data_IF_710412830142
#
_entry.id   IF_710412830142
#
_cell.length_a   1.000
_cell.length_b   1.000
_cell.length_c   1.000
_cell.angle_alpha   90.00
_cell.angle_beta   90.00
_cell.angle_gamma   90.00
#
_symmetry.space_group_name_H-M   'P 1'
#
loop_
_entity.id
_entity.type
_entity.pdbx_description
1 polymer ?
#
# COMPACT_ATOMS: atom_id res chain seq x y z
N UNK A 1 -30.67 -33.55 15.63
CA UNK A 1 -29.40 -33.91 14.85
C UNK A 1 -29.45 -33.05 14.07
N UNK A 2 -29.03 -31.88 14.32
CA UNK A 2 -29.23 -30.16 13.77
C UNK A 2 -28.25 -30.50 12.27
N UNK A 3 -28.19 -30.32 10.78
CA UNK A 3 -27.46 -29.98 9.81
C UNK A 3 -27.20 -28.84 10.23
N UNK A 4 -26.45 -28.26 11.15
CA UNK A 4 -25.27 -26.94 10.93
C UNK A 4 -24.15 -27.37 9.86
N UNK A 5 -24.71 -27.33 8.94
CA UNK A 5 -23.55 -27.20 8.09
C UNK A 5 -22.67 -26.79 8.32
N UNK A 6 -21.37 -27.28 8.19
CA UNK A 6 -20.07 -26.58 8.41
C UNK A 6 -20.09 -25.79 7.14
N UNK A 7 -20.29 -24.62 6.67
CA UNK A 7 -20.20 -23.62 5.51
C UNK A 7 -18.67 -23.67 5.57
N UNK A 8 -17.74 -24.49 5.64
CA UNK A 8 -16.44 -23.98 5.60
C UNK A 8 -16.50 -22.87 5.03
N UNK A 9 -16.13 -21.64 5.50
CA UNK A 9 -15.66 -20.35 4.89
C UNK A 9 -14.61 -20.69 4.29
N UNK A 10 -14.90 -20.87 2.70
CA UNK A 10 -13.16 -20.80 1.94
C UNK A 10 -12.95 -19.56 1.44
N UNK A 11 -12.88 -18.91 2.15
CA UNK A 11 -12.02 -17.45 2.15
C UNK A 11 -10.76 -17.85 1.29
N UNK A 12 -10.05 -17.62 0.58
CA UNK A 12 -9.03 -18.09 -0.19
C UNK A 12 -7.68 -17.91 0.69
N UNK A 13 -7.06 -18.28 1.17
CA UNK A 13 -5.41 -18.30 1.85
C UNK A 13 -5.00 -17.47 1.41
N UNK A 14 -5.20 -16.54 0.07
CA UNK A 14 -4.49 -15.40 -0.42
C UNK A 14 -5.14 -13.87 0.12
N UNK A 15 -6.55 -14.19 1.22
CA UNK A 15 -7.05 -12.71 1.23
C UNK A 15 -6.85 -12.48 2.90
N UNK A 16 -6.31 -13.42 3.39
CA UNK A 16 -6.10 -13.83 5.01
C UNK A 16 -4.92 -13.19 5.33
N UNK A 17 -4.16 -12.20 4.63
CA UNK A 17 -2.60 -11.93 4.92
C UNK A 17 -2.34 -11.05 4.17
N UNK A 18 -3.14 -10.25 3.22
CA UNK A 18 -2.76 -8.59 2.76
C UNK A 18 -2.70 -7.44 3.92
N UNK A 19 -1.59 -6.54 3.97
CA UNK A 19 -1.48 -5.56 4.82
C UNK A 19 -2.67 -5.06 3.78
N UNK A 20 -3.49 -3.50 4.52
CA UNK A 20 -4.34 -2.49 3.79
C UNK A 20 -3.01 -1.79 2.66
N UNK A 21 -3.98 -1.75 2.21
CA UNK A 21 -3.62 -0.42 0.45
C UNK A 21 -3.41 0.76 0.93
N UNK A 22 -2.52 1.02 1.67
CA UNK A 22 -2.14 2.54 2.40
C UNK A 22 -0.97 2.70 2.58
N UNK A 23 -0.42 3.89 1.83
CA UNK A 23 1.27 4.07 1.67
C UNK A 23 1.03 5.86 1.65
N UNK A 24 2.30 6.28 2.64
CA UNK A 24 2.25 7.66 3.38
C UNK A 24 3.53 8.54 2.21
N UNK A 25 4.25 7.59 1.02
CA UNK A 25 4.85 7.95 -0.25
C UNK A 25 4.73 7.50 -1.37
N UNK A 26 5.13 9.05 -2.03
CA UNK A 26 4.23 8.61 -3.09
C UNK A 26 4.25 7.70 -4.17
N UNK A 27 3.82 7.48 -5.26
CA UNK A 27 3.35 6.38 -5.93
C UNK A 27 3.19 5.39 -5.30
N UNK A 28 2.86 5.24 -4.49
CA UNK A 28 2.87 3.76 -3.42
C UNK A 28 4.24 3.09 -3.21
N UNK A 29 4.99 3.56 -2.73
CA UNK A 29 6.37 3.23 -2.89
C UNK A 29 6.42 3.07 -1.06
N UNK A 30 6.69 1.76 -1.12
CA UNK A 30 6.91 1.17 0.39
C UNK A 30 5.25 0.76 0.86
N UNK A 31 4.69 0.76 0.00
CA UNK A 31 2.64 -0.05 -0.24
C UNK A 31 3.27 -1.36 0.00
N UNK A 32 2.10 -2.20 0.66
CA UNK A 32 2.69 -3.83 0.52
C UNK A 32 1.32 -3.81 -0.79
N UNK A 33 1.89 -4.77 -1.83
CA UNK A 33 1.30 -5.42 -2.60
C UNK A 33 0.67 -7.28 -2.23
N UNK A 34 -0.18 -7.61 -3.20
CA UNK A 34 -0.82 -8.88 -2.99
C UNK A 34 0.43 -10.23 -3.19
N UNK A 35 0.47 -10.57 -2.39
CA UNK A 35 1.50 -11.79 -2.38
C UNK A 35 1.20 -13.12 -3.18
N UNK A 36 -0.39 -13.29 -3.58
CA UNK A 36 -0.24 -14.01 -4.67
C UNK A 36 -0.47 -13.26 -5.92
N UNK A 37 0.21 -14.54 -6.56
CA UNK A 37 -0.27 -14.19 -8.30
C UNK A 37 -1.60 -14.52 -8.89
N UNK A 38 -2.23 -13.11 -8.71
CA UNK A 38 -3.79 -13.27 -9.08
C UNK A 38 -3.59 -12.56 -10.56
N UNK A 39 -4.46 -12.37 -11.56
CA UNK A 39 -4.41 -11.26 -12.56
C UNK A 39 -5.78 -10.46 -12.29
N UNK A 40 -5.81 -9.36 -11.97
CA UNK A 40 -6.51 -8.47 -11.38
C UNK A 40 -6.45 -7.07 -11.99
N UNK A 41 -8.22 -6.38 -12.03
CA UNK A 41 -7.63 -4.72 -12.50
C UNK A 41 -8.03 -4.38 -10.93
N UNK A 42 -7.77 -2.88 -10.51
CA UNK A 42 -8.60 -2.46 -9.63
C UNK A 42 -8.38 -0.58 -9.91
N UNK A 43 -9.20 -0.37 -9.17
CA UNK A 43 -9.91 1.60 -9.65
C UNK A 43 -10.03 1.45 -7.82
N UNK A 44 -9.23 2.46 -7.20
CA UNK A 44 -9.68 3.34 -5.87
C UNK A 44 -8.87 4.96 -6.29
N UNK A 45 -9.28 5.42 -5.03
CA UNK A 45 -8.86 6.88 -4.70
C UNK A 45 -8.83 6.83 -3.36
N UNK A 46 -8.20 7.89 -2.98
CA UNK A 46 -7.46 7.89 -1.23
C UNK A 46 -7.30 9.50 -1.22
N UNK A 47 -6.63 9.59 -0.12
CA UNK A 47 -5.91 11.16 0.57
C UNK A 47 -5.62 10.76 1.55
N UNK A 48 -4.24 11.92 1.88
CA UNK A 48 -3.82 12.33 2.86
C UNK A 48 -4.21 13.87 3.89
N UNK A 49 -4.07 13.63 4.77
CA UNK A 49 -3.66 15.03 6.29
C UNK A 49 -2.39 15.05 6.43
N UNK A 50 -1.83 15.93 6.20
CA UNK A 50 -0.71 16.55 7.08
C UNK A 50 -1.15 17.92 7.45
N UNK A 51 -0.79 17.74 8.93
CA UNK A 51 -0.87 19.10 9.91
C UNK A 51 0.52 19.35 10.88
N UNK A 52 1.11 19.97 10.77
CA UNK A 52 2.10 20.78 11.60
C UNK A 52 1.97 22.14 11.79
N UNK A 53 1.29 22.38 13.19
CA UNK A 53 0.79 23.61 13.51
C UNK A 53 2.01 24.51 14.17
N UNK A 54 2.65 23.66 14.64
CA UNK A 54 4.39 24.86 15.74
C UNK A 54 5.07 25.72 14.20
N UNK A 55 4.40 24.44 13.04
CA UNK A 55 5.36 25.26 11.52
C UNK A 55 4.12 25.90 10.59
N UNK A 56 3.03 26.61 11.12
CA UNK A 56 1.67 26.82 10.50
C UNK A 56 1.87 26.53 8.68
N UNK A 57 2.20 25.08 8.74
CA UNK A 57 2.15 24.00 7.82
C UNK A 57 1.28 22.87 7.76
N UNK A 58 0.76 23.01 6.28
CA UNK A 58 -0.41 21.66 6.11
C UNK A 58 -0.30 21.27 4.30
N UNK A 59 -0.51 19.70 4.60
CA UNK A 59 -0.75 19.27 3.19
C UNK A 59 -2.13 18.50 3.20
N UNK A 60 -2.43 18.85 2.00
CA UNK A 60 -3.70 17.71 1.67
C UNK A 60 -3.54 17.49 0.39
N UNK A 61 -3.51 16.04 0.33
CA UNK A 61 -3.25 15.32 -0.69
C UNK A 61 -4.80 14.76 -1.26
N UNK A 62 -5.16 14.18 -2.38
CA UNK A 62 -6.36 13.51 -3.34
C UNK A 62 -5.65 12.79 -4.12
N UNK A 63 -6.43 11.38 -4.56
CA UNK A 63 -5.85 10.47 -5.63
C UNK A 63 -6.86 9.43 -5.75
N UNK A 64 -6.72 9.70 -7.48
CA UNK A 64 -7.32 8.32 -8.35
C UNK A 64 -6.12 7.35 -8.61
N UNK A 65 -6.24 6.15 -8.55
CA UNK A 65 -5.41 5.28 -9.24
C UNK A 65 -6.35 4.32 -9.77
N UNK A 66 -5.72 3.58 -10.89
CA UNK A 66 -5.78 2.68 -11.74
C UNK A 66 -4.58 1.37 -11.36
N UNK A 67 -5.07 0.19 -10.88
CA UNK A 67 -4.02 -0.87 -10.55
C UNK A 67 -4.24 -2.09 -11.76
N UNK A 68 -3.32 -2.49 -12.30
CA UNK A 68 -3.58 -3.87 -12.91
C UNK A 68 -2.34 -4.99 -12.36
N UNK A 69 -2.85 -6.06 -12.54
CA UNK A 69 -1.74 -7.11 -11.82
C UNK A 69 -2.02 -8.37 -13.13
N UNK A 70 -1.11 -9.05 -13.53
CA UNK A 70 -1.36 -10.29 -14.26
C UNK A 70 -0.34 -11.53 -13.64
N UNK A 71 -1.07 -12.68 -13.68
CA UNK A 71 -0.40 -13.46 -13.08
C UNK A 71 0.03 -13.82 -14.35
N UNK A 72 1.60 -14.09 -14.43
CA UNK A 72 2.90 -14.60 -14.81
C UNK A 72 2.65 -16.29 -15.27
N UNK A 73 2.85 -16.81 -13.85
CA UNK A 73 2.97 -17.96 -13.32
C UNK A 73 2.31 -17.88 -12.04
N UNK A 74 2.17 -19.50 -11.03
CA UNK A 74 1.48 -19.58 -10.02
C UNK A 74 2.55 -18.88 -8.74
N UNK A 75 3.86 -18.61 -9.25
CA UNK A 75 4.61 -18.05 -8.22
C UNK A 75 4.91 -16.54 -8.47
N UNK A 76 4.49 -16.06 -10.04
CA UNK A 76 5.15 -14.67 -10.23
C UNK A 76 4.04 -14.05 -10.79
N UNK A 77 3.73 -12.80 -10.33
CA UNK A 77 2.84 -11.72 -10.66
C UNK A 77 3.35 -10.29 -11.50
N UNK A 78 3.26 -9.43 -12.45
CA UNK A 78 3.70 -8.58 -12.68
C UNK A 78 2.97 -7.41 -12.36
N UNK A 79 2.88 -6.35 -11.90
CA UNK A 79 1.47 -4.80 -11.94
C UNK A 79 2.22 -3.84 -12.21
N UNK A 80 1.28 -3.25 -12.55
CA UNK A 80 1.16 -1.28 -12.88
C UNK A 80 0.44 -0.83 -12.10
N UNK A 81 0.59 0.57 -11.49
CA UNK A 81 -0.27 1.25 -10.69
C UNK A 81 -0.05 2.89 -11.14
N UNK A 82 -1.20 3.54 -11.72
CA UNK A 82 -1.06 4.90 -12.50
C UNK A 82 -2.06 6.05 -11.47
N UNK A 83 -1.37 6.55 -11.01
CA UNK A 83 -2.22 7.92 -10.82
C UNK A 83 -2.54 8.58 -11.20
N UNK A 84 -3.88 7.99 -11.78
CA UNK A 84 -4.92 9.00 -13.09
C UNK A 84 -4.93 10.21 -12.62
N UNK A 85 -5.46 10.91 -11.26
CA UNK A 85 -5.76 12.20 -10.66
C UNK A 85 -5.16 11.94 -9.37
N UNK A 86 -4.27 13.29 -9.51
CA UNK A 86 -3.66 13.57 -8.14
C UNK A 86 -4.39 15.31 -7.90
N UNK A 87 -4.42 15.39 -6.59
CA UNK A 87 -4.90 16.84 -6.36
C UNK A 87 -3.84 17.02 -4.51
N UNK A 88 -3.10 18.30 -4.98
CA UNK A 88 -2.50 18.33 -3.51
C UNK A 88 -2.57 20.19 -3.27
N UNK A 89 -2.73 20.30 -2.29
CA UNK A 89 -2.80 21.90 -1.88
C UNK A 89 -1.56 21.80 -0.60
N UNK A 90 -0.80 22.82 -0.71
CA UNK A 90 0.10 23.12 0.61
C UNK A 90 -0.42 23.95 0.82
N UNK A 91 -0.88 24.50 2.68
CA UNK A 91 -1.27 25.79 3.23
C UNK A 91 0.01 25.61 4.25
N UNK A 92 0.63 27.09 3.74
CA UNK A 92 1.70 27.71 4.09
C UNK A 92 1.82 28.74 3.78
N UNK A 93 2.85 30.16 4.39
CA UNK A 93 2.88 31.04 4.25
C UNK A 93 3.10 31.37 2.48
N UNK A 94 3.60 30.50 1.53
CA UNK A 94 3.70 30.12 -0.04
C UNK A 94 2.65 28.86 -0.18
N UNK A 95 1.57 28.88 -0.60
CA UNK A 95 0.76 28.75 -0.77
C UNK A 95 0.45 27.66 -2.62
N UNK A 96 1.24 26.45 -2.28
CA UNK A 96 1.44 25.79 -3.79
C UNK A 96 0.14 24.76 -3.84
N UNK A 97 -0.46 24.96 -5.34
CA UNK A 97 -1.81 23.53 -5.06
C UNK A 97 -1.40 23.26 -6.87
N UNK A 98 -1.38 21.47 -7.08
CA UNK A 98 -1.26 21.04 -8.21
C UNK A 98 -2.48 20.28 -8.43
N UNK A 99 -3.09 20.07 -9.83
CA UNK A 99 -3.84 19.29 -10.33
C UNK A 99 -3.43 18.27 -11.56
N UNK A 100 -3.12 17.20 -11.67
CA UNK A 100 -2.75 16.43 -12.90
C UNK A 100 -2.74 14.95 -12.67
N UNK A 101 -2.28 14.50 -13.51
CA UNK A 101 -1.84 13.13 -13.75
C UNK A 101 -0.20 12.82 -12.14
N UNK A 102 -0.65 11.67 -11.27
CA UNK A 102 0.67 11.72 -10.29
C UNK A 102 1.34 10.58 -11.14
N UNK A 103 2.29 9.83 -10.28
CA UNK A 103 2.93 8.84 -10.55
C UNK A 103 2.46 7.26 -11.02
N UNK A 104 3.59 6.44 -11.54
CA UNK A 104 3.54 5.40 -12.33
C UNK A 104 4.06 4.43 -11.85
N UNK A 105 3.89 3.56 -11.03
CA UNK A 105 4.49 2.51 -10.30
C UNK A 105 4.34 1.40 -10.87
N UNK A 106 5.26 0.36 -11.33
CA UNK A 106 6.01 -0.62 -12.14
C UNK A 106 6.19 -1.60 -11.05
N UNK A 107 5.70 -2.86 -11.35
CA UNK A 107 6.61 -4.03 -10.09
C UNK A 107 6.10 -5.34 -10.60
N UNK A 108 6.27 -6.15 -9.61
CA UNK A 108 6.11 -7.50 -9.62
C UNK A 108 6.41 -7.77 -7.96
N UNK A 109 5.23 -9.35 -8.25
CA UNK A 109 5.85 -10.17 -7.20
C UNK A 109 6.41 -11.72 -7.16
N UNK A 110 7.03 -12.08 -6.27
CA UNK A 110 7.27 -13.48 -6.56
C UNK A 110 6.93 -14.59 -4.95
N UNK A 111 6.65 -15.47 -5.08
CA UNK A 111 6.20 -16.10 -4.14
C UNK A 111 7.07 -17.20 -4.01
N UNK A 112 8.52 -17.03 -2.86
CA UNK A 112 9.39 -17.99 -3.05
C UNK A 112 9.03 -19.57 -2.61
N UNK A 113 8.04 -19.40 -1.48
CA UNK A 113 7.36 -20.56 -0.79
C UNK A 113 5.99 -20.45 -0.88
N UNK A 114 5.05 -21.51 -1.09
CA UNK A 114 3.63 -21.71 -1.25
C UNK A 114 3.23 -22.50 -0.44
N UNK A 115 2.53 -22.74 0.83
CA UNK A 115 2.04 -23.86 1.69
C UNK A 115 0.83 -23.56 2.01
N UNK A 116 -0.20 -24.37 2.20
CA UNK A 116 -1.30 -24.32 2.95
C UNK A 116 -2.19 -23.03 3.93
N UNK A 117 -0.73 -22.62 4.49
CA UNK A 117 -0.99 -22.31 5.90
C UNK A 117 -0.21 -21.15 5.90
N UNK A 118 1.18 -21.06 4.88
CA UNK A 118 1.74 -20.31 5.22
C UNK A 118 2.28 -19.96 3.95
N UNK A 119 2.77 -18.35 3.52
CA UNK A 119 3.53 -18.04 2.04
C UNK A 119 4.64 -17.32 2.60
N UNK A 120 5.74 -16.95 1.63
CA UNK A 120 6.94 -16.19 1.90
C UNK A 120 6.60 -15.56 0.29
N UNK A 121 7.06 -13.95 0.46
CA UNK A 121 7.39 -13.61 -1.43
C UNK A 121 8.21 -12.26 -1.11
N UNK A 122 8.55 -12.03 -2.41
CA UNK A 122 9.15 -10.78 -2.58
C UNK A 122 8.17 -10.09 -3.38
N UNK A 123 8.55 -8.75 -3.21
CA UNK A 123 7.96 -7.81 -4.17
C UNK A 123 8.99 -6.72 -4.26
N UNK A 124 8.70 -5.94 -5.12
CA UNK A 124 10.11 -5.05 -6.01
C UNK A 124 8.94 -4.22 -6.85
N UNK A 125 9.11 -2.62 -6.47
CA UNK A 125 8.47 -1.45 -6.99
C UNK A 125 9.42 -0.59 -7.93
N UNK A 126 9.08 -0.30 -8.38
CA UNK A 126 9.82 1.25 -9.23
C UNK A 126 8.53 2.20 -9.41
N UNK A 127 8.78 3.47 -8.90
CA UNK A 127 8.00 4.66 -8.93
C UNK A 127 8.34 5.36 -10.17
N UNK A 128 8.19 5.59 -11.06
CA UNK A 128 8.52 6.64 -12.57
C UNK A 128 7.79 8.08 -12.23
N UNK A 129 8.63 9.05 -12.98
CA UNK A 129 8.35 10.35 -12.89
C UNK A 129 7.37 10.92 -13.57
N UNK A 130 6.20 10.15 -13.77
CA UNK A 130 4.85 10.81 -14.56
C UNK A 130 4.25 11.65 -13.99
N UNK A 131 4.51 12.58 -12.76
CA UNK A 131 4.15 13.43 -12.29
C UNK A 131 4.39 14.79 -13.01
N UNK A 132 3.47 14.73 -14.23
CA UNK A 132 4.25 16.13 -14.58
C UNK A 132 3.64 17.41 -14.40
N UNK A 133 4.46 18.40 -13.95
CA UNK A 133 4.28 19.95 -13.46
C UNK A 133 3.90 19.72 -12.42
N UNK A 134 4.75 18.70 -11.45
CA UNK A 134 4.23 18.54 -9.93
C UNK A 134 6.03 18.98 -9.45
N UNK A 135 7.25 18.36 -10.39
CA UNK A 135 8.16 19.32 -10.34
C UNK A 135 8.40 19.56 -11.53
N UNK A 136 9.15 21.03 -11.61
CA UNK A 136 9.26 21.92 -13.05
C UNK A 136 11.25 21.53 -13.09
N UNK A 137 11.91 21.68 -11.79
CA UNK A 137 13.01 21.40 -12.16
C UNK A 137 13.86 19.93 -11.58
N UNK A 138 13.16 18.98 -11.53
CA UNK A 138 13.83 17.87 -11.01
C UNK A 138 12.25 16.48 -11.55
N UNK A 139 13.51 15.53 -11.78
CA UNK A 139 12.79 14.07 -12.03
C UNK A 139 12.98 13.15 -11.18
N UNK A 140 12.14 13.30 -9.95
CA UNK A 140 12.62 11.74 -9.19
C UNK A 140 12.41 10.59 -9.37
N UNK A 141 13.09 9.41 -9.48
CA UNK A 141 12.74 8.30 -9.06
C UNK A 141 13.03 7.52 -8.26
N UNK A 142 11.99 6.62 -7.43
CA UNK A 142 12.22 5.67 -6.43
C UNK A 142 11.98 4.12 -6.58
N UNK A 143 12.40 3.16 -5.50
CA UNK A 143 11.69 2.33 -5.87
C UNK A 143 12.22 1.48 -4.18
N UNK A 144 11.20 0.57 -4.17
CA UNK A 144 11.36 -0.51 -2.76
C UNK A 144 11.43 -2.33 -3.11
N UNK A 145 12.17 -2.50 -2.49
CA UNK A 145 11.99 -4.36 -2.59
C UNK A 145 11.69 -4.43 -1.17
N UNK A 146 11.11 -5.78 -0.89
CA UNK A 146 10.36 -6.08 0.33
C UNK A 146 10.61 -7.37 0.62
N UNK A 147 10.27 -8.58 1.43
CA UNK A 147 9.61 -9.31 1.83
C UNK A 147 8.68 -9.53 2.77
N UNK A 148 7.56 -10.37 2.22
CA UNK A 148 6.56 -10.29 3.02
C UNK A 148 6.32 -12.63 3.72
N UNK A 149 5.99 -12.03 4.39
CA UNK A 149 5.66 -13.17 5.34
C UNK A 149 3.89 -13.37 5.58
N UNK A 150 3.46 -14.64 5.48
CA UNK A 150 1.85 -14.76 5.26
C UNK A 150 1.55 -15.94 6.16
N UNK A 151 0.80 -16.01 7.53
CA UNK A 151 0.62 -17.26 8.21
C UNK A 151 -1.02 -17.37 8.27
N UNK A 152 -1.70 -18.22 7.93
CA UNK A 152 -3.37 -18.80 7.96
C UNK A 152 -3.09 -18.97 9.82
N UNK A 153 -4.05 -18.99 10.32
CA UNK A 153 -3.84 -19.42 11.87
C UNK A 153 -5.62 -20.53 12.14
N UNK A 154 -5.91 -20.46 11.03
CA UNK A 154 -7.48 -21.37 11.41
C UNK A 154 -8.39 -20.48 11.79
N UNK A 155 -9.46 -20.72 11.53
CA UNK A 155 -10.87 -20.20 11.96
C UNK A 155 -11.04 -18.47 11.24
N UNK A 156 -10.89 -18.86 9.96
CA UNK A 156 -10.68 -17.08 9.69
C UNK A 156 -9.86 -15.85 10.11
N UNK A 157 -8.54 -16.61 10.91
CA UNK A 157 -7.52 -16.02 11.15
C UNK A 157 -6.21 -15.72 10.68
N UNK A 158 -5.67 -14.98 10.03
CA UNK A 158 -4.16 -14.80 9.88
C UNK A 158 -3.53 -13.69 10.07
N UNK A 159 -2.16 -13.96 9.81
CA UNK A 159 -0.95 -12.95 10.56
C UNK A 159 -0.30 -12.63 9.21
N UNK A 160 0.53 -11.52 9.20
CA UNK A 160 1.24 -10.99 8.36
C UNK A 160 2.95 -9.89 8.74
N UNK A 161 3.33 -10.27 7.86
CA UNK A 161 4.85 -9.15 7.94
C UNK A 161 4.99 -9.14 6.87
N UNK A 162 6.19 -7.94 7.06
CA UNK A 162 6.60 -7.70 6.19
C UNK A 162 8.56 -6.81 6.48
N UNK A 163 9.14 -6.38 5.86
CA UNK A 163 9.97 -5.80 6.09
C UNK A 163 10.85 -5.74 4.56
N UNK A 164 11.31 -4.52 4.07
CA UNK A 164 12.01 -3.72 2.77
C UNK A 164 12.76 -3.02 3.30
N UNK A 165 13.82 -2.53 2.27
CA UNK A 165 14.15 -1.55 2.16
C UNK A 165 13.73 -0.45 1.30
N UNK A 166 13.96 0.77 0.85
CA UNK A 166 12.81 1.64 -0.29
C UNK A 166 14.06 2.83 -0.21
N UNK A 167 13.95 3.26 -1.40
CA UNK A 167 14.88 4.47 -1.44
C UNK A 167 14.60 5.44 -2.78
N UNK A 168 15.25 6.66 -3.38
CA UNK A 168 14.94 7.31 -4.33
C UNK A 168 16.17 8.28 -4.24
N UNK A 169 16.33 8.80 -5.62
CA UNK A 169 17.25 9.74 -5.73
C UNK A 169 16.55 10.56 -6.95
N UNK A 170 17.13 11.96 -6.96
CA UNK A 170 16.51 13.03 -8.01
C UNK A 170 17.18 13.29 -8.56
N UNK A 171 17.26 13.39 -10.14
CA UNK A 171 18.13 13.89 -11.49
C UNK A 171 17.31 15.70 -11.52
N UNK A 172 18.17 16.36 -11.19
CA UNK A 172 17.97 18.08 -11.31
C UNK A 172 18.91 18.63 -11.66
N UNK A 173 19.21 19.82 -11.91
CA UNK A 173 20.55 21.50 -12.00
C UNK A 173 21.11 21.40 -10.39
N UNK A 174 20.10 20.66 -9.33
CA UNK A 174 21.35 21.11 -8.36
C UNK A 174 21.96 19.52 -7.76
N UNK A 175 22.88 19.48 -6.81
CA UNK A 175 22.92 18.28 -5.91
C UNK A 175 22.19 17.11 -5.92
N UNK A 176 22.42 15.96 -6.38
CA UNK A 176 21.67 15.00 -6.10
C UNK A 176 21.38 14.71 -4.04
N UNK A 177 20.40 14.18 -3.92
CA UNK A 177 20.34 14.01 -2.61
C UNK A 177 19.55 12.57 -2.57
N UNK A 178 20.01 11.45 -3.04
CA UNK A 178 19.66 9.83 -2.50
C UNK A 178 19.55 9.70 -1.41
N UNK A 179 17.90 8.79 -1.07
CA UNK A 179 17.06 8.59 0.29
C UNK A 179 17.28 7.53 0.37
N UNK A 180 17.41 6.76 1.35
CA UNK A 180 17.38 5.25 1.81
C UNK A 180 16.92 4.92 2.74
N UNK A 181 15.64 4.06 3.06
CA UNK A 181 15.24 3.40 4.33
C UNK A 181 14.86 2.48 4.10
N UNK A 182 14.71 2.01 5.54
CA UNK A 182 13.87 0.47 6.17
C UNK A 182 11.99 0.65 6.30
N UNK A 183 11.41 -0.05 5.74
CA UNK A 183 10.22 -0.37 5.89
C UNK A 183 9.61 -1.52 6.58
N UNK A 184 9.29 -1.86 7.72
CA UNK A 184 8.59 -2.81 8.41
C UNK A 184 6.79 -2.61 8.84
N UNK A 185 6.53 -3.99 9.00
CA UNK A 185 5.67 -4.23 9.15
C UNK A 185 5.04 -5.44 9.66
N UNK A 186 4.02 -5.18 10.63
CA UNK A 186 3.41 -6.35 10.96
C UNK A 186 1.82 -6.45 11.11
N UNK A 187 0.95 -7.13 11.18
CA UNK A 187 -0.38 -7.29 11.13
C UNK A 187 -1.32 -8.51 11.55
N UNK A 188 -2.42 -8.31 11.74
CA UNK A 188 -3.76 -9.13 11.73
C UNK A 188 -4.78 -9.28 10.72
N UNK A 189 -5.28 -10.45 10.32
CA UNK A 189 -6.36 -9.96 9.67
C UNK A 189 -7.59 -11.20 9.83
N UNK A 190 -8.87 -11.10 10.03
CA UNK A 190 -9.91 -11.76 10.36
C UNK A 190 -11.18 -11.33 9.49
N UNK A 191 -11.60 -12.31 9.08
CA UNK A 191 -12.78 -12.87 8.32
C UNK A 191 -13.79 -13.16 9.48
N UNK A 192 -14.79 -12.55 9.37
CA UNK A 192 -16.22 -12.76 10.60
C UNK A 192 -16.95 -13.06 9.56
N UNK A 193 -16.98 -13.53 8.37
CA UNK A 193 -18.02 -14.02 7.48
C UNK A 193 -17.14 -14.34 6.14
N UNK A 194 -18.19 -14.74 4.98
CA UNK A 194 -17.57 -15.54 3.96
C UNK A 194 -17.84 -14.31 2.80
N UNK A 195 -17.78 -13.34 3.58
CA UNK A 195 -18.00 -11.88 2.40
C UNK A 195 -17.69 -10.98 2.97
N UNK A 196 -17.10 -11.05 4.06
CA UNK A 196 -16.42 -9.34 4.65
C UNK A 196 -15.03 -10.19 5.92
N UNK A 197 -14.39 -9.64 5.79
CA UNK A 197 -12.75 -9.08 6.55
C UNK A 197 -12.51 -7.89 7.23
N UNK A 198 -11.45 -7.97 8.06
CA UNK A 198 -11.19 -6.45 8.29
C UNK A 198 -9.65 -6.80 8.55
N UNK A 199 -8.18 -6.28 8.64
CA UNK A 199 -7.02 -6.41 9.48
C UNK A 199 -6.90 -4.85 10.30
N UNK A 200 -6.04 -5.22 10.68
CA UNK A 200 -5.11 -4.18 11.57
C UNK A 200 -3.83 -4.90 11.85
N UNK A 201 -2.88 -3.87 11.31
CA UNK A 201 -1.63 -3.51 11.32
C UNK A 201 -1.01 -2.32 12.16
N UNK A 202 0.48 -2.66 12.26
CA UNK A 202 1.44 -1.46 12.77
C UNK A 202 2.78 -1.53 11.55
N UNK A 203 2.79 -0.51 10.80
CA UNK A 203 3.98 -0.36 10.12
C UNK A 203 4.34 1.23 10.39
N UNK A 204 5.82 0.83 9.73
CA UNK A 204 6.88 1.51 10.68
C UNK A 204 8.06 1.78 9.48
N UNK A 205 8.63 3.19 9.34
CA UNK A 205 9.90 3.50 8.51
C UNK A 205 10.94 4.21 9.02
N UNK A 206 11.68 4.10 8.76
CA UNK A 206 13.71 4.19 9.45
C UNK A 206 14.58 4.77 8.37
N UNK A 207 14.89 5.41 8.85
CA UNK A 207 16.47 6.22 8.11
C UNK A 207 15.84 7.10 6.75
N UNK A 208 14.43 7.29 6.37
CA UNK A 208 14.32 7.76 4.89
C UNK A 208 14.53 9.07 4.68
N UNK A 209 14.12 9.84 5.95
CA UNK A 209 13.88 11.27 6.15
C UNK A 209 14.48 11.36 7.40
N UNK A 210 14.16 10.61 8.48
CA UNK A 210 14.74 10.76 9.75
C UNK A 210 15.18 9.35 10.46
N UNK A 211 16.14 9.55 11.55
CA UNK A 211 15.34 8.07 12.36
C UNK A 211 14.84 6.85 12.43
N UNK A 212 13.64 7.59 12.64
CA UNK A 212 12.78 7.04 12.78
C UNK A 212 11.60 7.95 11.94
N UNK A 213 10.60 7.68 10.68
CA UNK A 213 10.24 8.36 9.53
C UNK A 213 8.69 8.39 10.88
N UNK A 214 8.10 6.97 10.40
CA UNK A 214 6.71 7.03 11.58
C UNK A 214 6.66 5.67 11.87
N UNK A 215 5.75 5.06 12.79
CA UNK A 215 5.14 4.21 13.26
C UNK A 215 3.61 4.87 13.47
N UNK A 216 2.64 3.89 12.60
CA UNK A 216 1.62 4.06 12.41
C UNK A 216 0.60 2.84 12.62
N UNK A 217 -0.38 3.20 13.09
CA UNK A 217 -1.27 2.11 13.16
C UNK A 217 -2.50 2.18 11.77
N UNK A 218 -2.61 1.08 11.26
CA UNK A 218 -3.56 1.03 9.75
C UNK A 218 -4.64 -0.12 10.50
N UNK A 219 -5.79 0.21 9.40
CA UNK A 219 -6.89 -1.05 9.61
C UNK A 219 -7.38 -0.47 8.20
N UNK A 220 -8.55 -2.17 8.00
CA UNK A 220 -8.99 -2.06 6.26
C UNK A 220 -10.11 -2.88 7.03
N UNK A 221 -11.06 -2.39 6.19
CA UNK A 221 -12.38 -3.63 6.05
C UNK A 221 -12.19 -3.72 4.48
N UNK A 222 -12.80 -4.98 4.25
CA UNK A 222 -12.67 -5.78 2.92
C UNK A 222 -14.13 -6.33 3.16
N UNK A 223 -14.91 -6.22 1.69
CA UNK A 223 -16.18 -6.66 1.07
C UNK A 223 -15.89 -7.75 0.20
N UNK A 224 -16.46 -8.61 0.03
CA UNK A 224 -15.87 -9.40 -1.05
C UNK A 224 -17.42 -9.76 -2.03
N UNK A 225 -17.97 -9.90 -2.99
CA UNK A 225 -18.63 -9.97 -3.77
C UNK A 225 -18.52 -10.73 -4.83
N UNK A 226 -18.55 -11.82 -4.09
CA UNK A 226 -18.63 -13.21 -5.18
C UNK A 226 -17.31 -13.89 -5.01
N UNK A 227 -16.68 -14.71 -6.23
CA UNK A 227 -15.19 -14.87 -6.32
C UNK A 227 -14.40 -13.63 -6.58
N UNK A 228 -15.18 -12.86 -7.28
CA UNK A 228 -14.26 -11.92 -8.22
C UNK A 228 -14.01 -10.50 -7.89
N UNK A 229 -15.16 -10.39 -7.36
CA UNK A 229 -15.00 -8.59 -6.51
C UNK A 229 -14.79 -8.33 -5.05
N UNK A 230 -13.89 -7.43 -5.05
CA UNK A 230 -13.93 -6.84 -4.07
C UNK A 230 -13.54 -5.59 -3.61
N UNK A 231 -14.07 -5.03 -2.73
CA UNK A 231 -13.92 -3.48 -2.40
C UNK A 231 -13.35 -3.57 -0.66
N UNK A 232 -12.21 -2.59 -0.52
CA UNK A 232 -11.47 -2.59 0.97
C UNK A 232 -11.54 -1.26 1.15
N UNK A 233 -11.90 -0.70 2.30
CA UNK A 233 -11.69 0.98 2.73
C UNK A 233 -10.64 0.52 4.15
N UNK A 234 -9.59 1.42 4.06
CA UNK A 234 -8.46 1.39 4.66
C UNK A 234 -8.19 3.00 5.32
N UNK A 235 -7.36 2.73 6.50
CA UNK A 235 -7.03 3.75 7.17
C UNK A 235 -6.28 3.61 8.18
N UNK A 236 -5.00 5.26 7.89
CA UNK A 236 -3.92 5.14 8.87
C UNK A 236 -3.00 6.18 9.48
N UNK A 237 -2.92 6.15 10.60
CA UNK A 237 -2.36 7.06 11.03
C UNK A 237 -0.71 6.98 12.13
N UNK A 238 -0.06 7.61 12.05
CA UNK A 238 1.20 7.83 12.65
C UNK A 238 1.13 8.53 13.94
N UNK A 239 1.41 7.47 14.97
CA UNK A 239 0.99 7.83 16.42
C UNK A 239 2.65 8.00 17.13
N UNK A 240 3.70 7.78 16.70
CA UNK A 240 5.27 8.24 16.60
C UNK A 240 6.12 8.19 15.85
N UNK A 241 7.27 9.17 15.62
CA UNK A 241 8.26 9.67 14.78
C UNK A 241 8.19 10.94 14.27
N UNK A 242 8.72 11.01 13.11
CA UNK A 242 8.77 12.23 12.54
C UNK A 242 8.20 12.96 11.78
N UNK A 243 7.29 12.08 11.27
CA UNK A 243 5.71 12.40 10.21
C UNK A 243 5.15 12.81 10.85
N UNK A 244 4.28 14.03 10.23
CA UNK A 244 3.23 14.62 10.82
C UNK A 244 2.10 14.61 10.07
N UNK A 245 1.81 13.45 9.14
CA UNK A 245 0.41 13.15 8.90
C UNK A 245 -0.29 12.77 9.95
N UNK A 246 -1.65 13.39 9.93
CA UNK A 246 -2.74 12.79 10.77
C UNK A 246 -3.37 12.32 10.58
N UNK A 247 -3.71 11.53 8.63
CA UNK A 247 -4.48 10.37 8.54
C UNK A 247 -4.15 10.33 7.36
N UNK A 248 -4.31 8.92 6.88
CA UNK A 248 -4.63 8.36 5.78
C UNK A 248 -5.85 7.64 5.29
N UNK A 249 -6.10 7.45 4.49
CA UNK A 249 -7.34 6.87 4.33
C UNK A 249 -7.51 6.37 2.44
N UNK A 250 -7.81 5.33 2.19
CA UNK A 250 -8.09 4.93 0.49
C UNK A 250 -9.57 4.30 0.81
N UNK A 251 -10.02 4.14 -0.48
CA UNK A 251 -11.16 2.95 -0.61
C UNK A 251 -10.59 2.25 -2.47
N UNK A 252 -10.96 0.88 -2.43
CA UNK A 252 -10.40 0.55 -3.59
C UNK A 252 -11.03 -0.87 -3.72
N UNK A 253 -11.22 -0.79 -5.20
CA UNK A 253 -12.12 -2.00 -5.41
C UNK A 253 -10.91 -2.63 -6.31
N UNK A 254 -11.48 -3.84 -6.53
CA UNK A 254 -10.43 -4.81 -7.67
C UNK A 254 -11.48 -5.67 -7.91
N UNK A 255 -11.48 -6.09 -8.95
CA UNK A 255 -12.15 -7.22 -9.59
C UNK A 255 -10.59 -7.93 -10.46
N UNK A 256 -11.33 -9.56 -10.55
CA UNK A 256 -10.37 -10.64 -10.53
C UNK A 256 -10.59 -11.68 -11.87
N UNK A 257 -9.49 -11.74 -12.63
CA UNK A 257 -9.99 -12.42 -13.92
C UNK A 257 -9.46 -13.49 -13.99
#
# INVERSE_FOLDING_TARGET
MSPLLMLVISATPCELGTFPSIGFLDGGLGESAPTCPTSALSFGAGGHLLADTDHFYGNVRAFGRLGGRYAVSDRAAVFAELELIRWQTVISSVSASHLGVGFLGVGGTFALRKADTHRISFVGRVVLPTAIGLYEEAVPFSGDVSGEYQRTLGSGFGTHARLGVLGSFVVSHGPAFPRAGLIAGLGMSWSFVSFMSAAVDVTSSFGYSDPVDHVAAALALRLDFGSDDQLELAAASPFAGAEREVVAATLRYTHRM
#
